data_IF_296880321631
#
_entry.id   IF_296880321631
#
_cell.length_a   1.000
_cell.length_b   1.000
_cell.length_c   1.000
_cell.angle_alpha   90.00
_cell.angle_beta   90.00
_cell.angle_gamma   90.00
#
_symmetry.space_group_name_H-M   'P 1'
#
loop_
_entity.id
_entity.type
_entity.pdbx_description
1 polymer ?
#
# COMPACT_ATOMS: atom_id res chain seq x y z
N UNK A 1 8.47 -4.59 8.29
CA UNK A 1 7.31 -3.86 7.43
C UNK A 1 7.17 -4.33 5.80
N UNK A 2 5.59 -4.80 6.06
CA UNK A 2 5.34 -5.74 4.13
C UNK A 2 4.45 -4.41 3.81
N UNK A 3 4.71 -4.14 2.86
CA UNK A 3 3.58 -3.73 1.48
C UNK A 3 3.34 -4.06 0.26
N UNK A 4 1.82 -4.54 0.04
CA UNK A 4 1.90 -5.15 -1.39
C UNK A 4 0.69 -3.73 -2.27
N UNK A 5 1.59 -3.96 -3.47
CA UNK A 5 1.00 -3.27 -4.21
C UNK A 5 0.44 -3.95 -5.42
N UNK A 6 -0.08 -3.82 -6.43
CA UNK A 6 -0.66 -4.24 -7.79
C UNK A 6 0.05 -3.06 -9.14
N UNK A 7 0.81 -3.53 -9.66
CA UNK A 7 1.14 -2.80 -10.78
C UNK A 7 -0.05 -2.52 -11.88
N UNK A 8 -0.09 -1.78 -12.69
CA UNK A 8 -1.47 -1.75 -14.16
C UNK A 8 -1.27 -2.97 -14.61
N UNK A 9 0.01 -4.08 -14.96
CA UNK A 9 -0.59 -5.50 -15.71
C UNK A 9 -0.97 -5.99 -14.84
N UNK A 10 -1.51 -5.91 -13.55
CA UNK A 10 -1.99 -7.18 -13.04
C UNK A 10 -0.89 -7.65 -12.14
N UNK A 11 0.27 -7.58 -11.62
CA UNK A 11 1.41 -8.23 -11.20
C UNK A 11 0.99 -7.06 -9.78
N UNK A 12 1.29 -8.47 -8.84
CA UNK A 12 1.24 -7.94 -7.51
C UNK A 12 2.88 -8.17 -6.78
N UNK A 13 3.23 -6.88 -6.61
CA UNK A 13 4.34 -7.04 -6.14
C UNK A 13 4.42 -6.80 -4.51
N UNK A 14 4.74 -7.68 -3.30
CA UNK A 14 5.37 -7.68 -1.59
C UNK A 14 6.88 -6.88 -1.51
N UNK A 15 7.00 -5.74 -1.23
CA UNK A 15 7.72 -5.18 -0.37
C UNK A 15 8.19 -5.70 0.90
N UNK A 16 9.19 -6.04 1.30
CA UNK A 16 10.23 -6.13 2.42
C UNK A 16 11.01 -5.21 2.96
N UNK A 17 10.69 -4.60 4.11
CA UNK A 17 11.73 -3.48 4.89
C UNK A 17 11.80 -3.74 6.05
N UNK A 18 13.11 -4.08 6.66
CA UNK A 18 13.01 -4.03 8.45
C UNK A 18 13.58 -2.73 8.76
N UNK A 19 13.37 -2.59 10.24
CA UNK A 19 13.60 -1.60 10.92
C UNK A 19 13.96 -1.74 11.91
N UNK A 20 14.87 -0.81 12.79
CA UNK A 20 16.06 -0.75 13.63
C UNK A 20 16.23 0.50 14.01
N UNK A 21 17.23 0.40 15.34
CA UNK A 21 16.95 2.48 15.76
C UNK A 21 17.86 3.26 14.78
N UNK A 22 18.71 2.47 14.21
CA UNK A 22 19.79 2.74 12.74
C UNK A 22 19.12 3.19 11.45
N UNK A 23 18.08 2.59 11.38
CA UNK A 23 17.35 3.39 10.51
C UNK A 23 16.61 1.82 9.81
N UNK A 24 15.82 2.70 8.45
CA UNK A 24 15.19 1.00 8.13
C UNK A 24 15.35 0.64 6.68
N UNK A 25 15.91 -0.26 6.33
CA UNK A 25 16.98 -1.07 5.14
C UNK A 25 15.83 -1.86 4.74
N UNK A 26 15.68 -1.66 2.75
CA UNK A 26 14.77 -2.99 1.85
C UNK A 26 15.70 -3.76 2.06
N UNK A 27 14.93 -4.85 2.47
CA UNK A 27 15.54 -6.37 2.29
C UNK A 27 15.20 -6.93 1.11
N UNK A 28 13.80 -7.23 0.45
CA UNK A 28 13.53 -8.12 -1.09
C UNK A 28 12.32 -7.19 -1.34
N UNK A 29 12.03 -7.75 -2.25
CA UNK A 29 10.55 -7.56 -3.08
C UNK A 29 10.68 -8.51 -3.59
N UNK A 30 9.34 -9.21 -3.23
CA UNK A 30 8.76 -10.64 -3.97
C UNK A 30 6.87 -10.24 -4.98
N UNK A 31 7.65 -11.52 -6.23
CA UNK A 31 5.37 -11.23 -6.56
C UNK A 31 4.75 -12.15 -6.01
N UNK A 32 3.99 -11.33 -5.34
CA UNK A 32 2.93 -11.98 -4.61
C UNK A 32 1.80 -11.99 -5.41
N UNK A 33 1.37 -12.12 -6.64
CA UNK A 33 0.75 -12.00 -8.06
C UNK A 33 -0.02 -13.35 -7.32
N UNK A 34 0.43 -14.55 -7.21
CA UNK A 34 -0.05 -15.90 -6.89
C UNK A 34 -0.79 -15.99 -5.34
N UNK A 35 0.15 -15.21 -4.46
CA UNK A 35 0.10 -14.77 -3.02
C UNK A 35 -1.27 -14.33 -2.22
N UNK A 36 -1.36 -12.74 -2.72
CA UNK A 36 -2.17 -11.89 -2.75
C UNK A 36 -3.73 -12.24 -2.94
N UNK A 37 -3.99 -13.19 -3.29
CA UNK A 37 -5.24 -13.42 -3.32
C UNK A 37 -6.08 -14.20 -1.90
N UNK A 38 -5.33 -14.72 -1.20
CA UNK A 38 -5.65 -15.26 0.21
C UNK A 38 -4.98 -14.95 1.23
N UNK A 39 -5.47 -15.21 2.27
CA UNK A 39 -4.68 -14.96 3.80
C UNK A 39 -3.85 -15.44 4.09
N UNK A 40 -4.23 -16.87 3.70
CA UNK A 40 -2.95 -18.36 4.05
C UNK A 40 -1.61 -18.11 3.85
N UNK A 41 -1.64 -17.76 2.03
CA UNK A 41 -0.19 -17.30 1.44
C UNK A 41 -0.26 -16.36 1.75
N UNK A 42 -0.43 -15.35 2.31
CA UNK A 42 0.16 -14.33 2.25
C UNK A 42 1.13 -14.69 4.00
N UNK A 43 0.61 -15.45 5.10
CA UNK A 43 0.69 -15.87 6.14
C UNK A 43 1.50 -16.52 5.92
N UNK A 44 1.69 -17.78 4.81
CA UNK A 44 3.27 -18.34 4.76
C UNK A 44 4.23 -17.60 3.92
N UNK A 45 3.95 -16.42 3.49
CA UNK A 45 5.20 -15.61 2.90
C UNK A 45 5.79 -14.58 4.13
N UNK A 46 5.25 -14.33 4.81
CA UNK A 46 5.49 -12.85 6.33
C UNK A 46 6.00 -14.52 7.35
N UNK A 47 5.11 -15.55 7.13
CA UNK A 47 6.18 -16.26 8.37
C UNK A 47 7.65 -16.98 7.61
N UNK A 48 7.83 -17.04 6.16
CA UNK A 48 8.95 -17.47 5.82
C UNK A 48 10.04 -16.58 5.80
N UNK A 49 9.38 -14.56 5.67
CA UNK A 49 10.11 -13.35 5.90
C UNK A 49 10.78 -13.33 7.29
N UNK A 50 10.26 -14.11 8.35
CA UNK A 50 10.24 -14.11 9.85
C UNK A 50 11.17 -15.19 10.14
N UNK A 51 11.38 -16.17 9.18
CA UNK A 51 11.90 -17.09 10.40
C UNK A 51 13.41 -16.88 8.89
N UNK A 52 13.87 -16.01 8.00
CA UNK A 52 14.64 -15.76 7.12
C UNK A 52 15.57 -14.74 8.02
N UNK A 53 14.84 -13.78 8.40
CA UNK A 53 14.86 -12.85 9.13
C UNK A 53 15.73 -13.10 10.85
N UNK A 54 15.24 -14.16 11.17
CA UNK A 54 15.29 -15.30 12.51
C UNK A 54 14.80 -14.64 13.48
N UNK A 55 13.40 -15.29 13.71
CA UNK A 55 12.22 -14.51 15.09
C UNK A 55 12.84 -13.95 16.15
N UNK A 56 13.82 -14.15 17.00
CA UNK A 56 14.38 -13.78 17.79
C UNK A 56 14.57 -12.02 17.34
N UNK A 57 15.15 -11.91 15.95
CA UNK A 57 15.11 -10.13 15.88
C UNK A 57 14.07 -9.34 15.54
N UNK A 58 12.87 -10.29 15.54
CA UNK A 58 11.66 -9.51 14.86
C UNK A 58 10.94 -9.25 16.23
N UNK A 59 10.27 -7.53 16.48
CA UNK A 59 9.31 -8.00 17.56
C UNK A 59 8.00 -7.13 16.83
N UNK A 60 7.92 -6.58 15.90
CA UNK A 60 6.64 -6.13 14.99
C UNK A 60 6.82 -6.28 13.77
N UNK A 61 5.42 -6.54 13.06
CA UNK A 61 5.24 -6.49 11.94
C UNK A 61 4.19 -5.31 11.54
N UNK A 62 4.51 -5.10 10.28
CA UNK A 62 3.69 -3.54 10.00
C UNK A 62 3.13 -3.83 8.81
N UNK A 63 1.97 -4.15 8.61
CA UNK A 63 1.47 -4.51 7.09
C UNK A 63 0.22 -3.47 6.96
N UNK A 64 -0.12 -4.07 5.54
CA UNK A 64 -1.62 -3.28 5.31
C UNK A 64 -2.62 -3.69 6.10
N UNK A 65 -3.85 -2.80 5.89
CA UNK A 65 -5.12 -3.13 6.95
C UNK A 65 -6.36 -3.62 5.95
N UNK A 66 -5.91 -4.59 4.87
CA UNK A 66 -6.60 -5.48 3.92
C UNK A 66 -7.00 -6.73 5.23
N UNK A 67 -8.21 -6.78 4.08
CA UNK A 67 -8.49 -7.96 4.62
C UNK A 67 -7.87 -8.94 4.82
N UNK A 68 -7.15 -9.50 3.71
CA UNK A 68 -6.16 -10.62 3.67
C UNK A 68 -5.36 -10.29 4.56
N UNK A 69 -4.38 -9.30 4.45
CA UNK A 69 -3.37 -9.42 5.78
C UNK A 69 -3.77 -9.04 7.39
N UNK A 70 -5.07 -9.05 7.53
CA UNK A 70 -5.89 -9.01 8.85
C UNK A 70 -5.87 -10.41 9.20
N UNK A 71 -6.30 -10.94 8.16
CA UNK A 71 -6.21 -12.80 8.22
C UNK A 71 -4.99 -13.49 8.41
N UNK A 72 -3.77 -12.94 7.71
CA UNK A 72 -2.74 -13.25 8.19
C UNK A 72 -2.13 -13.15 8.93
N UNK A 73 -2.62 -12.06 9.43
CA UNK A 73 -1.36 -11.94 10.31
C UNK A 73 -2.48 -11.93 11.71
N UNK A 74 -3.65 -12.06 11.83
CA UNK A 74 -4.19 -13.15 13.07
C UNK A 74 -3.45 -14.37 13.13
N UNK A 75 -3.31 -14.98 12.11
CA UNK A 75 -2.88 -16.37 12.29
C UNK A 75 -0.85 -16.26 12.71
N UNK A 76 -0.67 -15.26 12.19
CA UNK A 76 0.55 -15.38 12.69
C UNK A 76 0.88 -15.09 13.98
N UNK A 77 0.00 -14.19 14.37
CA UNK A 77 -0.03 -14.07 15.81
C UNK A 77 -0.04 -14.92 17.04
N UNK A 78 -0.91 -15.88 16.28
CA UNK A 78 -1.18 -17.00 17.23
C UNK A 78 -0.48 -18.42 17.29
N UNK A 79 1.00 -18.14 16.21
CA UNK A 79 1.44 -19.09 15.61
C UNK A 79 2.86 -18.37 16.62
N UNK A 80 2.94 -17.23 16.54
CA UNK A 80 4.16 -16.76 17.11
C UNK A 80 3.64 -15.57 18.51
N UNK A 81 3.58 -15.59 19.33
CA UNK A 81 3.07 -14.80 20.37
C UNK A 81 3.84 -13.46 21.42
N UNK A 82 5.20 -13.60 20.88
CA UNK A 82 6.07 -12.50 20.90
C UNK A 82 5.76 -11.62 19.76
N UNK A 83 5.72 -11.78 19.02
CA UNK A 83 5.59 -10.74 17.62
C UNK A 83 4.31 -9.92 17.72
N UNK A 84 4.55 -9.11 17.34
CA UNK A 84 2.91 -7.62 17.71
C UNK A 84 2.55 -7.46 16.58
N UNK A 85 1.39 -7.50 16.18
CA UNK A 85 1.15 -7.06 14.63
C UNK A 85 0.49 -5.41 14.94
N UNK A 86 0.68 -4.90 13.97
CA UNK A 86 0.44 -3.69 13.88
C UNK A 86 -0.37 -3.21 12.38
N UNK A 87 -0.89 -2.56 12.39
CA UNK A 87 -1.72 -2.04 10.74
C UNK A 87 -0.97 -0.68 10.45
N UNK A 88 -0.67 -0.42 9.01
CA UNK A 88 -0.18 0.29 8.10
C UNK A 88 -0.62 1.96 8.60
N UNK A 89 -0.21 2.71 9.22
CA UNK A 89 -0.99 4.34 9.57
C UNK A 89 -1.29 4.53 8.43
N UNK A 90 -0.20 5.46 7.39
CA UNK A 90 -0.38 5.61 6.07
C UNK A 90 -1.68 4.77 5.64
N UNK A 91 -2.21 3.76 5.40
CA UNK A 91 -3.15 2.82 4.75
C UNK A 91 -4.51 3.56 5.69
N UNK A 92 -4.25 2.75 7.01
CA UNK A 92 -5.10 3.56 7.63
C UNK A 92 -5.96 4.66 7.20
N UNK A 93 -5.15 6.12 7.19
CA UNK A 93 -5.19 7.10 6.36
C UNK A 93 -5.94 7.32 5.56
N UNK A 94 -5.13 6.54 4.41
CA UNK A 94 -5.85 6.93 3.09
C UNK A 94 -7.20 6.25 3.03
N UNK A 95 -7.58 4.93 3.96
CA UNK A 95 -9.02 4.59 3.73
C UNK A 95 -9.99 5.71 4.69
N UNK A 96 -9.47 6.10 5.63
CA UNK A 96 -10.26 7.22 6.42
C UNK A 96 -10.64 8.28 5.22
N UNK A 97 -9.58 8.85 4.36
CA UNK A 97 -9.55 9.75 3.12
C UNK A 97 -10.84 9.33 2.13
N UNK A 98 -10.62 7.93 1.95
CA UNK A 98 -11.51 7.28 0.34
C UNK A 98 -13.00 7.63 1.46
N UNK A 99 -12.98 7.32 2.78
CA UNK A 99 -14.75 7.67 3.04
C UNK A 99 -14.92 8.45 2.79
N UNK A 100 -13.76 9.58 3.44
CA UNK A 100 -14.46 11.38 3.44
C UNK A 100 -14.65 11.33 1.61
N UNK A 101 -13.73 11.23 1.04
CA UNK A 101 -14.24 11.05 -0.51
C UNK A 101 -15.75 10.86 -0.93
N UNK A 102 -15.99 9.75 -0.38
CA UNK A 102 -17.54 8.94 -0.48
C UNK A 102 -18.80 9.87 0.10
N UNK A 103 -18.83 11.28 0.57
CA UNK A 103 -19.65 11.76 0.88
C UNK A 103 -20.16 12.70 -0.50
N UNK A 104 -21.24 12.74 -0.42
CA UNK A 104 -21.72 13.42 -2.34
C UNK A 104 -21.33 14.66 -2.66
N UNK A 105 -20.94 15.55 -1.32
CA UNK A 105 -20.52 16.82 -1.61
C UNK A 105 -19.12 16.90 -2.29
N UNK A 106 -18.11 16.30 -1.52
CA UNK A 106 -16.56 15.86 -1.95
C UNK A 106 -16.31 15.20 -2.86
N UNK A 107 -17.04 13.98 -3.24
CA UNK A 107 -17.54 13.20 -4.14
C UNK A 107 -17.52 14.01 -5.67
N UNK A 108 -18.46 15.09 -5.95
CA UNK A 108 -18.47 15.79 -6.82
C UNK A 108 -17.66 16.82 -7.00
N UNK A 109 -16.74 17.18 -6.30
CA UNK A 109 -16.06 17.83 -6.14
C UNK A 109 -14.26 16.96 -6.79
N UNK A 110 -14.23 15.95 -6.33
CA UNK A 110 -13.37 15.14 -6.61
C UNK A 110 -13.75 14.65 -8.68
N UNK A 111 -14.90 14.45 -8.69
CA UNK A 111 -14.65 13.93 -9.96
C UNK A 111 -14.95 15.12 -11.03
N UNK A 112 -15.18 16.56 -10.45
CA UNK A 112 -14.83 17.78 -11.42
C UNK A 112 -13.28 17.73 -12.01
N UNK A 113 -12.40 17.88 -10.31
CA UNK A 113 -11.07 17.47 -10.04
C UNK A 113 -10.66 16.94 -11.24
N UNK A 114 -10.84 15.46 -11.48
CA UNK A 114 -10.38 14.18 -12.06
C UNK A 114 -11.00 14.72 -13.37
N UNK A 115 -11.60 15.14 -14.07
CA UNK A 115 -12.29 15.50 -15.38
C UNK A 115 -11.17 16.27 -15.75
N UNK A 116 -10.90 17.71 -15.19
CA UNK A 116 -9.60 18.88 -15.40
C UNK A 116 -7.96 18.19 -15.39
N UNK A 117 -8.02 17.43 -15.03
CA UNK A 117 -6.62 16.35 -14.73
C UNK A 117 -6.65 15.58 -15.76
N UNK A 118 -7.79 14.70 -16.33
CA UNK A 118 -7.59 14.13 -17.31
C UNK A 118 -7.40 15.05 -18.47
N UNK A 119 -8.02 16.34 -18.72
CA UNK A 119 -7.84 17.10 -19.93
C UNK A 119 -5.82 17.20 -20.41
N UNK A 120 -5.97 17.51 -18.59
CA UNK A 120 -4.67 18.45 -18.80
C UNK A 120 -3.59 17.33 -19.12
N UNK A 121 -3.75 15.95 -18.86
CA UNK A 121 -3.11 15.01 -19.17
C UNK A 121 -2.92 14.25 -20.46
N UNK A 122 -3.93 14.89 -21.40
CA UNK A 122 -3.98 14.54 -22.67
C UNK A 122 -3.48 14.81 -23.78
N UNK A 123 -3.62 16.39 -23.10
CA UNK A 123 -3.12 17.87 -24.14
C UNK A 123 -1.43 18.27 -24.12
N UNK A 124 -0.60 17.86 -24.74
CA UNK A 124 1.13 17.73 -24.25
C UNK A 124 1.94 19.05 -23.87
N UNK A 125 1.00 20.13 -24.72
CA UNK A 125 1.44 21.62 -24.43
C UNK A 125 0.51 21.79 -22.88
N UNK A 126 -0.44 21.52 -22.60
CA UNK A 126 -1.01 22.23 -21.60
C UNK A 126 -0.51 21.24 -20.37
N UNK A 127 -0.03 20.10 -20.64
CA UNK A 127 0.73 19.11 -19.81
C UNK A 127 1.84 19.69 -19.02
N UNK A 128 2.96 20.30 -20.26
CA UNK A 128 3.90 21.07 -20.18
C UNK A 128 3.91 22.33 -19.59
N UNK A 129 2.73 23.21 -19.39
CA UNK A 129 2.30 24.09 -18.71
C UNK A 129 1.92 24.04 -17.79
N UNK A 130 1.23 23.33 -16.97
CA UNK A 130 0.83 22.99 -16.03
C UNK A 130 2.37 22.26 -15.05
N UNK A 131 3.28 21.41 -15.35
CA UNK A 131 4.36 20.73 -15.41
C UNK A 131 5.18 22.37 -14.73
N UNK A 132 5.24 23.65 -15.32
CA UNK A 132 5.63 24.60 -15.35
C UNK A 132 5.82 25.40 -13.73
N UNK A 133 4.26 25.63 -13.92
CA UNK A 133 3.26 26.23 -13.17
C UNK A 133 3.34 25.67 -11.47
N UNK A 134 3.70 24.25 -11.79
CA UNK A 134 3.23 23.30 -10.33
C UNK A 134 4.88 22.82 -9.83
N UNK A 135 5.84 23.52 -10.12
CA UNK A 135 7.00 23.32 -10.24
C UNK A 135 7.59 21.61 -10.37
N UNK A 136 7.33 21.16 -11.16
CA UNK A 136 6.83 19.73 -11.42
C UNK A 136 6.20 18.58 -10.49
N UNK A 137 5.49 19.55 -9.68
CA UNK A 137 4.61 18.14 -9.11
C UNK A 137 3.41 17.89 -9.69
N UNK A 138 3.22 16.48 -10.07
CA UNK A 138 2.23 16.16 -10.71
C UNK A 138 1.06 15.35 -9.83
N UNK A 139 -0.33 15.68 -10.23
CA UNK A 139 -1.44 15.50 -9.72
C UNK A 139 -2.00 13.96 -10.13
N UNK A 140 -1.74 12.91 -9.83
CA UNK A 140 -2.56 11.78 -10.74
C UNK A 140 -3.80 11.41 -10.73
N UNK A 141 -4.28 11.84 -11.99
CA UNK A 141 -5.79 11.93 -12.25
C UNK A 141 -6.43 10.53 -12.32
N UNK A 142 -6.94 10.00 -11.07
CA UNK A 142 -7.44 8.85 -10.74
C UNK A 142 -8.47 9.13 -9.28
N UNK A 143 -9.82 8.29 -9.68
CA UNK A 143 -10.87 7.92 -8.53
C UNK A 143 -10.66 6.21 -8.59
N UNK A 144 -9.27 6.03 -8.12
CA UNK A 144 -9.48 4.63 -7.79
C UNK A 144 -9.00 4.80 -5.62
N UNK A 145 -9.88 4.00 -5.18
CA UNK A 145 -9.75 3.55 -4.00
C UNK A 145 -8.36 2.19 -4.28
N UNK A 146 -7.34 2.55 -3.65
CA UNK A 146 -5.90 1.73 -3.27
C UNK A 146 -6.72 0.76 -2.94
N UNK A 147 -7.55 -0.36 -3.75
CA UNK A 147 -7.43 -2.01 -3.44
C UNK A 147 -6.37 -2.41 -3.10
N UNK A 148 -5.41 -1.44 -2.01
CA UNK A 148 -4.37 -2.35 -1.15
C UNK A 148 -4.82 -4.17 -0.73
#
# INVERSE_FOLDING_TARGET
>A
MSNGWTDRKGRTLNNFLVNCPTGSMFVKSVDASNYAKTGEKLAELLDTFIEEMGEKNIVQLITNNGSNYVAADKELCLKRPHVFWTPCVAHCIDLMLEDIGKIPKVQKVIQKGVKVMGYIYVYGMIFYNYLQLSGGSLMEPKLRSCNC
#
